data_IF_268654552280
#
_entry.id   IF_268654552280
#
_cell.length_a   1.000
_cell.length_b   1.000
_cell.length_c   1.000
_cell.angle_alpha   90.00
_cell.angle_beta   90.00
_cell.angle_gamma   90.00
#
_symmetry.space_group_name_H-M   'P 1'
#
loop_
_entity.id
_entity.type
_entity.pdbx_description
1 polymer ?
#
# COMPACT_ATOMS: atom_id res chain seq x y z
N UNK A 1 -9.87 -63.75 -35.85
CA UNK A 1 -10.88 -62.77 -34.97
C UNK A 1 -9.83 -61.70 -34.07
N UNK A 2 -9.42 -61.09 -34.73
CA UNK A 2 -8.43 -60.17 -34.11
C UNK A 2 -9.45 -59.14 -33.11
N UNK A 3 -8.84 -58.99 -32.06
CA UNK A 3 -9.51 -58.07 -30.93
C UNK A 3 -8.43 -57.19 -30.73
N UNK A 4 -9.43 -55.65 -31.52
CA UNK A 4 -8.53 -54.68 -31.04
C UNK A 4 -8.76 -53.96 -30.10
N UNK A 5 -7.84 -54.00 -29.13
CA UNK A 5 -7.85 -53.47 -27.74
C UNK A 5 -8.15 -51.83 -28.22
N UNK A 6 -8.89 -51.13 -28.13
CA UNK A 6 -9.12 -49.68 -27.88
C UNK A 6 -8.56 -49.17 -26.95
N UNK A 7 -6.99 -48.46 -26.75
CA UNK A 7 -6.85 -48.13 -25.75
C UNK A 7 -7.02 -46.71 -25.34
N UNK A 8 -8.40 -46.43 -24.07
CA UNK A 8 -9.18 -45.39 -24.02
C UNK A 8 -8.14 -43.97 -23.53
N UNK A 9 -7.54 -42.83 -24.26
CA UNK A 9 -6.48 -42.45 -23.23
C UNK A 9 -7.56 -41.47 -22.31
N UNK A 10 -7.78 -41.45 -21.20
CA UNK A 10 -8.63 -40.43 -20.73
C UNK A 10 -7.75 -39.32 -20.33
N UNK A 11 -8.21 -38.31 -21.01
CA UNK A 11 -7.31 -36.87 -21.00
C UNK A 11 -8.27 -36.63 -19.72
N UNK A 12 -7.05 -36.20 -18.49
CA UNK A 12 -7.88 -36.01 -17.36
C UNK A 12 -7.63 -34.36 -17.70
N UNK A 13 -8.58 -33.88 -17.80
CA UNK A 13 -8.72 -32.20 -17.76
C UNK A 13 -8.57 -31.75 -16.63
N UNK A 14 -7.54 -31.09 -16.03
CA UNK A 14 -7.54 -30.55 -15.18
C UNK A 14 -8.07 -29.47 -15.29
N UNK A 15 -8.86 -28.78 -14.20
CA UNK A 15 -9.51 -27.75 -14.23
C UNK A 15 -8.94 -26.37 -14.19
N UNK A 16 -8.82 -25.31 -15.58
CA UNK A 16 -8.44 -24.24 -15.00
C UNK A 16 -8.35 -23.48 -14.01
N UNK A 17 -7.45 -23.08 -13.34
CA UNK A 17 -7.76 -22.25 -12.55
C UNK A 17 -8.77 -20.65 -12.57
N UNK A 18 -9.05 -19.94 -11.18
CA UNK A 18 -9.57 -18.87 -12.13
C UNK A 18 -8.94 -18.12 -13.00
N UNK A 19 -9.45 -17.34 -14.39
CA UNK A 19 -9.03 -16.97 -15.31
C UNK A 19 -9.12 -15.28 -14.73
N UNK A 20 -8.12 -14.67 -15.14
CA UNK A 20 -8.59 -13.07 -15.40
C UNK A 20 -9.12 -12.63 -16.31
N UNK A 21 -10.08 -11.96 -16.06
CA UNK A 21 -11.05 -10.80 -16.64
C UNK A 21 -10.22 -10.31 -17.38
N UNK A 22 -10.68 -9.79 -18.94
CA UNK A 22 -10.09 -9.38 -20.11
C UNK A 22 -10.01 -7.58 -19.40
N UNK A 23 -11.10 -7.31 -18.93
CA UNK A 23 -11.10 -6.18 -18.11
C UNK A 23 -10.01 -5.58 -17.78
N UNK A 24 -9.80 -6.62 -16.65
CA UNK A 24 -8.62 -6.54 -15.01
C UNK A 24 -7.61 -6.45 -16.20
N UNK A 25 -7.23 -6.97 -16.81
CA UNK A 25 -6.01 -7.05 -17.70
C UNK A 25 -5.69 -5.86 -18.08
N UNK A 26 -6.82 -5.32 -18.69
CA UNK A 26 -6.56 -4.18 -19.73
C UNK A 26 -6.64 -3.04 -18.68
N UNK A 27 -6.87 -3.06 -17.34
CA UNK A 27 -7.04 -2.26 -16.14
C UNK A 27 -5.43 -2.05 -16.11
N UNK A 28 -4.84 -2.90 -15.55
CA UNK A 28 -3.49 -2.94 -14.94
C UNK A 28 -2.82 -2.53 -16.34
N UNK A 29 -2.64 -3.03 -17.58
CA UNK A 29 -2.46 -2.10 -18.95
C UNK A 29 -2.31 -0.88 -18.58
N UNK A 30 -3.36 -0.44 -18.78
CA UNK A 30 -3.29 0.99 -18.75
C UNK A 30 -3.24 1.82 -17.01
N UNK A 31 -3.26 1.55 -16.17
CA UNK A 31 -2.61 1.71 -14.88
C UNK A 31 -1.21 1.78 -15.04
N UNK A 32 -0.55 0.46 -15.65
CA UNK A 32 1.04 0.49 -15.42
C UNK A 32 1.16 1.58 -16.45
N UNK A 33 0.66 1.69 -17.83
CA UNK A 33 1.40 2.51 -18.68
C UNK A 33 0.96 4.03 -18.12
N UNK A 34 0.17 4.69 -17.53
CA UNK A 34 -0.15 5.67 -17.36
C UNK A 34 1.20 6.13 -16.50
N UNK A 35 1.26 5.55 -15.05
CA UNK A 35 2.40 5.86 -13.98
C UNK A 35 4.03 5.74 -14.95
N UNK A 36 4.32 4.41 -15.34
CA UNK A 36 5.68 4.64 -15.87
C UNK A 36 5.75 4.64 -17.60
N UNK A 37 4.80 4.74 -18.55
CA UNK A 37 5.05 4.92 -19.43
C UNK A 37 5.47 3.53 -20.56
N UNK A 38 5.41 2.22 -19.88
CA UNK A 38 5.53 1.08 -20.09
C UNK A 38 4.59 -0.26 -20.12
N UNK A 39 4.64 -0.91 -20.56
CA UNK A 39 3.74 -1.85 -21.32
C UNK A 39 3.86 -3.11 -19.77
N UNK A 40 2.62 -3.06 -19.27
CA UNK A 40 2.61 -4.11 -18.34
C UNK A 40 2.95 -5.40 -19.21
N UNK A 41 3.84 -6.68 -18.66
CA UNK A 41 4.31 -7.57 -18.87
C UNK A 41 3.19 -8.69 -18.66
N UNK A 42 2.52 -9.60 -19.57
CA UNK A 42 1.94 -10.63 -18.85
C UNK A 42 2.70 -12.26 -19.49
N UNK A 43 4.05 -12.06 -20.07
CA UNK A 43 4.88 -13.24 -20.54
C UNK A 43 5.29 -13.72 -19.18
N UNK A 44 5.11 -14.54 -18.78
CA UNK A 44 5.28 -15.14 -17.65
C UNK A 44 7.32 -15.17 -17.53
N UNK A 45 7.86 -15.94 -18.85
CA UNK A 45 9.61 -15.84 -18.54
C UNK A 45 10.05 -14.16 -18.91
N UNK A 46 9.31 -13.15 -18.81
CA UNK A 46 9.83 -11.81 -19.19
C UNK A 46 9.62 -11.51 -17.28
N UNK A 47 8.98 -12.18 -16.65
CA UNK A 47 8.94 -11.61 -15.37
C UNK A 47 10.07 -11.77 -14.45
N UNK A 48 10.86 -10.90 -13.77
CA UNK A 48 12.05 -11.20 -13.11
C UNK A 48 11.10 -12.26 -11.64
N UNK A 49 11.68 -13.04 -11.63
CA UNK A 49 11.82 -14.32 -10.32
C UNK A 49 12.00 -13.67 -8.79
N UNK A 50 12.54 -12.44 -8.72
CA UNK A 50 12.77 -11.54 -7.69
C UNK A 50 12.96 -10.43 -7.50
N UNK A 51 12.35 -9.42 -6.42
CA UNK A 51 12.16 -7.85 -6.92
C UNK A 51 12.45 -7.23 -5.71
N UNK A 52 12.87 -6.22 -5.59
CA UNK A 52 13.02 -5.13 -4.32
C UNK A 52 12.56 -3.53 -4.77
N UNK A 53 12.30 -3.06 -3.88
CA UNK A 53 12.49 -1.39 -4.08
C UNK A 53 13.81 -1.40 -3.66
N UNK A 54 14.51 -0.35 -4.12
CA UNK A 54 15.86 0.34 -3.84
C UNK A 54 16.26 0.54 -2.50
N UNK A 55 17.35 0.26 -1.94
CA UNK A 55 17.44 0.07 -0.27
C UNK A 55 17.15 1.18 0.45
N UNK A 56 17.08 2.12 -0.33
CA UNK A 56 16.77 4.17 0.27
C UNK A 56 15.39 3.78 0.44
N UNK A 57 14.51 3.10 -0.43
CA UNK A 57 12.78 2.78 -0.16
C UNK A 57 12.11 2.34 0.69
N UNK A 58 13.39 1.27 1.09
CA UNK A 58 12.34 0.00 2.11
C UNK A 58 11.40 1.12 2.67
N UNK A 59 9.92 0.82 3.14
CA UNK A 59 9.18 1.26 3.72
C UNK A 59 9.73 1.49 5.38
N UNK A 60 9.32 2.06 5.94
CA UNK A 60 9.01 2.11 7.88
C UNK A 60 8.78 1.30 8.37
N UNK A 61 8.78 0.45 9.23
CA UNK A 61 7.77 0.32 10.22
C UNK A 61 7.14 1.03 10.86
N UNK A 62 5.90 1.02 11.28
CA UNK A 62 5.40 2.13 12.12
C UNK A 62 4.43 1.78 13.07
N UNK A 63 3.01 2.96 13.47
CA UNK A 63 2.45 2.24 14.39
C UNK A 63 1.29 2.35 13.53
N UNK A 64 0.43 1.56 14.08
CA UNK A 64 -1.21 1.43 13.06
C UNK A 64 -2.68 2.70 13.77
N UNK A 65 -1.90 3.05 14.90
CA UNK A 65 -2.58 4.31 15.69
C UNK A 65 -3.94 3.83 16.07
N UNK A 66 -4.33 2.71 16.58
CA UNK A 66 -5.33 2.26 17.17
C UNK A 66 -6.11 3.00 17.82
N UNK A 67 -7.29 2.92 16.90
CA UNK A 67 -8.84 3.82 17.15
C UNK A 67 -9.26 3.77 18.81
N UNK A 68 -9.38 2.83 19.59
CA UNK A 68 -9.75 2.38 20.73
C UNK A 68 -8.49 2.83 21.75
N UNK A 69 -7.44 3.34 21.19
CA UNK A 69 -6.15 3.87 22.12
C UNK A 69 -5.98 5.26 21.83
N UNK A 70 -7.19 5.90 21.41
CA UNK A 70 -7.30 7.29 21.20
C UNK A 70 -6.73 7.72 19.53
N UNK A 71 -6.48 6.96 18.44
CA UNK A 71 -5.76 7.23 17.52
C UNK A 71 -4.77 7.87 17.10
N UNK A 72 -4.91 9.00 16.50
CA UNK A 72 -3.98 10.17 16.27
C UNK A 72 -4.11 11.46 16.91
N UNK A 73 -5.32 11.60 17.83
CA UNK A 73 -5.56 12.90 18.68
C UNK A 73 -4.33 13.11 19.57
N UNK A 74 -3.07 12.90 20.54
CA UNK A 74 -2.26 13.58 20.35
C UNK A 74 -1.18 14.36 19.55
N UNK A 75 -1.01 13.52 18.11
CA UNK A 75 -0.77 14.32 17.28
C UNK A 75 -1.92 15.48 16.89
N UNK A 76 -3.06 15.36 16.68
CA UNK A 76 -4.02 16.70 16.23
C UNK A 76 -3.75 17.78 17.39
N UNK A 77 -3.72 17.09 18.48
CA UNK A 77 -3.51 18.26 19.61
C UNK A 77 -1.80 19.20 19.18
N UNK A 78 -1.30 18.62 18.32
CA UNK A 78 0.26 19.35 18.35
C UNK A 78 -0.04 20.31 17.28
N UNK A 79 -0.62 19.66 16.23
CA UNK A 79 -1.30 20.16 15.24
C UNK A 79 -2.21 21.66 15.30
N UNK A 80 -3.17 21.68 16.08
CA UNK A 80 -4.45 22.41 16.34
C UNK A 80 -3.57 23.35 17.23
N UNK A 81 -2.09 23.11 17.91
CA UNK A 81 -1.12 24.41 18.85
C UNK A 81 -0.18 25.01 17.60
N UNK A 82 -0.18 24.51 16.49
CA UNK A 82 0.90 25.34 15.69
C UNK A 82 0.08 26.00 14.71
N UNK A 83 -1.23 25.77 14.06
CA UNK A 83 -1.95 26.02 12.68
C UNK A 83 -3.35 26.58 13.11
N UNK A 84 -3.82 26.33 14.61
CA UNK A 84 -5.06 26.57 14.95
C UNK A 84 -5.33 27.45 16.10
N UNK A 85 -4.00 28.02 16.30
CA UNK A 85 -3.74 29.06 17.32
C UNK A 85 -4.37 28.07 19.41
N UNK A 86 -4.41 26.57 18.75
CA UNK A 86 -5.16 25.52 19.65
C UNK A 86 -6.42 25.74 19.79
N UNK A 87 -6.88 25.48 19.07
CA UNK A 87 -8.40 25.02 18.99
C UNK A 87 -8.79 24.10 17.92
N UNK A 88 -9.26 23.15 18.98
CA UNK A 88 -9.10 21.78 18.93
C UNK A 88 -9.97 21.33 17.56
N UNK A 89 -9.73 21.67 16.42
CA UNK A 89 -10.51 22.02 14.94
C UNK A 89 -9.94 20.14 14.48
N UNK A 90 -9.07 19.99 14.60
CA UNK A 90 -8.50 18.57 13.52
C UNK A 90 -8.44 17.74 15.03
N UNK A 91 -8.02 18.38 15.99
CA UNK A 91 -8.18 17.15 17.58
C UNK A 91 -9.73 16.74 17.47
N UNK A 92 -11.10 17.82 17.53
CA UNK A 92 -12.05 17.34 17.70
C UNK A 92 -12.49 16.64 16.63
N UNK A 93 -12.31 16.76 15.45
CA UNK A 93 -12.72 15.67 14.33
C UNK A 93 -12.33 14.37 14.30
N UNK A 94 -10.87 14.47 15.11
CA UNK A 94 -10.21 12.60 15.18
C UNK A 94 -11.24 11.97 16.22
N UNK A 95 -11.40 12.67 17.44
CA UNK A 95 -11.95 12.62 18.52
C UNK A 95 -13.40 11.75 17.95
N UNK A 96 -13.91 12.36 17.07
CA UNK A 96 -15.22 11.52 16.27
C UNK A 96 -15.23 10.63 15.60
N UNK A 97 -13.77 10.60 14.68
CA UNK A 97 -13.57 9.42 13.50
C UNK A 97 -13.35 8.29 14.17
N UNK A 98 -12.64 8.07 15.34
CA UNK A 98 -11.81 7.18 16.15
C UNK A 98 -13.11 6.23 16.83
N UNK A 99 -13.98 6.94 16.71
CA UNK A 99 -15.50 6.66 17.73
C UNK A 99 -16.79 6.33 16.45
N UNK A 100 -16.69 6.31 15.33
CA UNK A 100 -17.47 6.64 14.18
C UNK A 100 -17.63 5.25 13.72
N UNK A 101 -17.17 4.50 13.79
CA UNK A 101 -16.92 2.83 13.49
C UNK A 101 -17.10 1.50 14.91
N UNK A 102 -18.30 2.32 15.43
CA UNK A 102 -18.14 1.20 16.80
C UNK A 102 -19.05 -0.37 16.06
N UNK A 103 -18.44 -1.41 16.99
CA UNK A 103 -19.20 -2.60 16.31
C UNK A 103 -19.83 -3.53 17.82
N UNK A 104 -20.60 -4.00 17.56
CA UNK A 104 -21.18 -4.87 18.67
C UNK A 104 -19.93 -5.90 19.22
N UNK A 105 -19.58 -6.08 19.94
CA UNK A 105 -18.58 -6.83 20.88
C UNK A 105 -19.37 -7.46 21.88
N UNK A 106 -19.18 -9.14 21.91
CA UNK A 106 -19.33 -9.82 22.78
C UNK A 106 -18.66 -9.45 24.58
N UNK A 107 -19.19 -9.19 25.36
CA UNK A 107 -18.70 -9.10 27.12
C UNK A 107 -18.85 -9.99 27.44
N UNK A 108 -17.45 -10.94 27.20
CA UNK A 108 -16.81 -12.06 28.23
C UNK A 108 -17.06 -11.61 29.94
N UNK A 109 -17.72 -12.12 30.83
CA UNK A 109 -17.93 -12.44 32.22
C UNK A 109 -16.86 -13.09 32.67
N UNK A 110 -15.80 -12.56 34.13
CA UNK A 110 -14.84 -12.97 34.61
C UNK A 110 -14.99 -14.40 35.23
N UNK A 111 -15.98 -15.09 35.17
CA UNK A 111 -16.07 -16.39 35.09
C UNK A 111 -15.82 -17.24 33.79
N UNK A 112 -14.86 -18.01 33.57
CA UNK A 112 -14.84 -19.29 32.18
C UNK A 112 -15.09 -18.05 31.44
N UNK A 113 -15.12 -16.91 30.84
CA UNK A 113 -15.34 -16.38 29.46
C UNK A 113 -16.69 -16.67 29.29
N UNK A 114 -17.86 -17.10 30.04
CA UNK A 114 -19.09 -17.07 29.41
C UNK A 114 -19.66 -15.46 29.03
N UNK A 115 -20.42 -15.65 27.95
CA UNK A 115 -20.89 -14.45 27.46
C UNK A 115 -22.00 -13.95 28.38
N UNK A 116 -21.86 -12.75 28.58
CA UNK A 116 -22.68 -11.82 29.33
C UNK A 116 -23.58 -10.60 29.52
N UNK A 117 -23.31 -10.54 28.05
CA UNK A 117 -24.06 -9.40 26.87
C UNK A 117 -23.49 -9.21 25.99
N UNK A 118 -23.59 -7.92 24.96
CA UNK A 118 -22.73 -7.66 23.60
C UNK A 118 -22.89 -5.91 23.98
N UNK A 119 -21.73 -5.02 23.97
CA UNK A 119 -22.10 -3.94 23.55
C UNK A 119 -21.36 -3.45 22.30
N UNK A 120 -21.44 -1.88 22.34
CA UNK A 120 -20.93 -1.13 21.18
C UNK A 120 -19.62 -0.83 21.45
N UNK A 121 -19.12 -1.56 20.74
CA UNK A 121 -17.26 -0.31 21.03
C UNK A 121 -16.67 -0.37 19.77
N UNK A 122 -15.00 0.31 20.00
CA UNK A 122 -14.40 0.40 18.90
C UNK A 122 -13.60 -0.89 18.53
N UNK A 123 -13.90 -1.58 17.02
CA UNK A 123 -13.32 -3.12 17.14
C UNK A 123 -11.49 -2.54 17.62
N UNK A 124 -10.58 -3.69 18.39
CA UNK A 124 -9.46 -3.85 18.48
C UNK A 124 -8.49 -3.63 17.59
N UNK A 125 -9.20 -4.09 16.57
CA UNK A 125 -8.45 -3.94 14.83
C UNK A 125 -8.25 -2.44 14.39
N UNK A 126 -9.48 -1.75 14.47
CA UNK A 126 -9.58 -0.71 13.73
C UNK A 126 -8.46 0.51 14.03
N UNK A 127 -8.14 1.06 13.25
CA UNK A 127 -7.07 2.41 13.28
C UNK A 127 -6.53 2.56 12.14
N UNK A 128 -5.37 3.40 11.86
CA UNK A 128 -4.63 4.05 11.31
C UNK A 128 -3.72 3.23 10.07
N UNK A 129 -3.99 1.68 9.97
CA UNK A 129 -2.90 1.00 9.29
C UNK A 129 -2.81 1.16 8.05
N UNK A 130 -3.93 1.61 6.94
CA UNK A 130 -3.78 1.77 5.67
C UNK A 130 -2.99 3.04 5.32
N UNK A 131 -3.79 4.31 6.24
CA UNK A 131 -3.02 5.71 6.43
C UNK A 131 -1.45 5.59 6.29
N UNK A 132 -0.84 4.61 7.73
CA UNK A 132 0.59 4.42 7.90
C UNK A 132 1.12 3.15 6.60
N UNK A 133 0.57 2.65 6.50
CA UNK A 133 1.16 1.85 4.86
C UNK A 133 1.51 2.71 3.81
N UNK A 134 0.70 3.46 3.33
CA UNK A 134 0.35 4.46 2.56
C UNK A 134 1.66 5.68 2.76
N UNK A 135 1.78 6.24 3.72
CA UNK A 135 2.72 7.34 4.46
C UNK A 135 3.87 6.62 4.06
N UNK A 136 4.67 5.27 4.59
CA UNK A 136 5.52 3.95 4.70
C UNK A 136 6.45 4.11 3.36
N UNK A 137 5.60 3.91 2.30
CA UNK A 137 5.29 3.82 0.78
C UNK A 137 6.06 5.01 0.05
N UNK A 138 5.20 5.97 0.67
CA UNK A 138 5.20 7.39 -0.32
C UNK A 138 6.05 8.51 0.22
N UNK A 139 6.93 7.91 1.56
CA UNK A 139 7.54 9.32 2.08
C UNK A 139 8.59 8.68 2.74
N UNK A 140 9.50 9.31 2.91
CA UNK A 140 11.01 8.93 3.31
C UNK A 140 10.61 9.08 4.84
N UNK A 141 11.37 8.15 5.74
CA UNK A 141 11.49 8.13 6.66
C UNK A 141 11.60 9.93 7.61
N UNK A 142 10.94 10.58 8.34
CA UNK A 142 11.61 11.59 8.85
C UNK A 142 12.52 11.34 10.03
N UNK A 143 13.58 12.09 10.29
CA UNK A 143 14.76 11.97 10.20
C UNK A 143 15.73 12.75 11.58
N UNK A 144 14.53 14.83 11.52
CA UNK A 144 15.04 15.54 12.37
C UNK A 144 13.72 16.18 13.03
N UNK A 145 13.87 16.51 14.30
CA UNK A 145 12.70 17.35 14.48
C UNK A 145 12.67 18.80 13.90
N UNK A 146 10.82 19.34 13.74
CA UNK A 146 10.69 20.46 12.95
C UNK A 146 9.97 20.85 13.69
N UNK A 147 10.09 22.51 13.64
CA UNK A 147 9.22 23.51 14.81
C UNK A 147 8.72 24.41 13.76
N UNK A 148 7.20 24.43 13.99
CA UNK A 148 6.14 25.57 13.05
C UNK A 148 5.43 25.97 14.44
N UNK A 149 5.41 27.31 14.19
CA UNK A 149 4.89 28.71 14.79
C UNK A 149 4.82 28.08 16.40
N UNK A 150 6.10 28.06 16.84
CA UNK A 150 6.98 27.49 18.35
C UNK A 150 5.86 26.40 19.00
N UNK A 151 5.45 25.16 18.31
CA UNK A 151 5.44 23.64 18.05
C UNK A 151 6.43 23.27 17.86
N UNK A 152 7.20 21.76 18.79
CA UNK A 152 8.11 20.91 17.53
C UNK A 152 7.32 20.12 17.78
N UNK A 153 7.59 19.61 16.39
CA UNK A 153 7.22 18.45 15.71
C UNK A 153 8.17 16.83 15.45
N UNK A 154 8.57 15.97 16.67
CA UNK A 154 9.38 15.16 16.40
C UNK A 154 8.89 14.20 15.02
N UNK A 155 10.12 12.93 14.56
CA UNK A 155 9.81 12.08 13.73
C UNK A 155 8.54 11.55 13.52
N UNK A 156 8.33 11.02 14.65
CA UNK A 156 6.86 10.43 15.32
C UNK A 156 5.48 10.84 15.42
N UNK A 157 6.34 12.10 15.84
CA UNK A 157 4.62 13.37 15.54
C UNK A 157 4.50 13.17 14.01
N UNK A 158 5.45 13.24 13.14
CA UNK A 158 5.73 13.60 11.92
C UNK A 158 4.78 12.34 10.78
N UNK A 159 5.61 11.53 12.00
CA UNK A 159 4.73 9.76 10.95
C UNK A 159 3.56 9.57 11.27
N UNK A 160 2.93 10.21 12.49
CA UNK A 160 0.92 10.08 12.76
C UNK A 160 0.87 11.57 12.17
N UNK A 161 0.94 12.06 11.49
CA UNK A 161 0.48 13.38 11.05
C UNK A 161 0.16 12.75 9.25
N UNK A 162 1.22 12.19 8.76
CA UNK A 162 1.30 11.34 7.80
C UNK A 162 0.58 10.39 7.43
N UNK A 163 0.06 9.43 8.61
CA UNK A 163 -0.64 8.53 8.78
C UNK A 163 -2.49 8.92 8.83
N UNK A 164 -2.62 10.18 9.25
CA UNK A 164 -3.64 10.16 8.89
C UNK A 164 -4.19 11.05 8.16
N UNK A 165 -3.00 11.84 7.36
CA UNK A 165 -3.20 12.38 6.61
C UNK A 165 -3.72 11.57 4.99
N UNK A 166 -3.68 10.19 4.97
CA UNK A 166 -3.42 8.87 3.99
C UNK A 166 -4.84 8.54 4.32
N UNK A 167 -5.48 8.41 5.53
CA UNK A 167 -6.49 7.60 6.07
C UNK A 167 -7.62 7.49 5.40
N UNK A 168 -8.07 8.04 4.91
CA UNK A 168 -9.34 7.97 3.39
C UNK A 168 -8.92 8.39 1.93
N UNK A 169 -7.50 8.90 2.27
CA UNK A 169 -6.98 8.94 0.20
C UNK A 169 -7.06 8.00 -0.36
N UNK A 170 -7.71 8.28 -1.64
CA UNK A 170 -7.88 7.65 -3.18
C UNK A 170 -6.29 6.62 -3.11
N UNK A 171 -6.99 5.10 -3.64
CA UNK A 171 -5.43 4.27 -3.51
C UNK A 171 -6.44 3.78 -4.49
N UNK A 172 -5.37 3.12 -5.80
CA UNK A 172 -5.47 2.50 -6.63
C UNK A 172 -5.83 0.98 -6.20
N UNK A 173 -6.66 0.44 -6.37
CA UNK A 173 -6.77 -0.62 -6.39
C UNK A 173 -6.12 -1.81 -7.68
N UNK A 174 -5.33 -2.49 -7.57
CA UNK A 174 -4.56 -3.75 -8.38
C UNK A 174 -5.12 -5.50 -7.76
N UNK A 175 -5.96 -5.39 -7.36
CA UNK A 175 -6.56 -6.73 -6.84
C UNK A 175 -7.32 -7.41 -7.82
N UNK A 176 -7.77 -6.65 -9.53
CA UNK A 176 -9.16 -6.95 -9.93
C UNK A 176 -10.44 -6.83 -9.42
N UNK A 177 -11.43 -7.68 -10.44
CA UNK A 177 -12.65 -7.19 -10.12
C UNK A 177 -13.34 -8.54 -8.94
N UNK A 178 -12.42 -9.64 -8.79
CA UNK A 178 -12.56 -10.37 -7.71
C UNK A 178 -12.58 -9.87 -6.23
N UNK A 179 -13.55 -10.50 -5.29
CA UNK A 179 -13.10 -10.18 -3.81
C UNK A 179 -12.15 -10.28 -3.00
N UNK A 180 -11.45 -11.01 -3.76
CA UNK A 180 -9.62 -10.80 -3.36
C UNK A 180 -8.87 -11.51 -4.26
N UNK A 181 -7.83 -10.76 -4.41
CA UNK A 181 -6.68 -10.83 -5.37
C UNK A 181 -6.49 -12.39 -5.57
N UNK A 182 -6.59 -13.27 -7.02
CA UNK A 182 -6.10 -14.47 -7.73
C UNK A 182 -4.35 -14.17 -7.57
N UNK A 183 -4.52 -15.89 -7.46
CA UNK A 183 -2.88 -16.21 -7.64
C UNK A 183 -2.79 -15.35 -9.10
N UNK A 184 -3.24 -15.22 -10.13
CA UNK A 184 -2.31 -14.98 -11.36
C UNK A 184 -2.34 -13.84 -11.64
N UNK A 185 -3.66 -12.71 -10.66
CA UNK A 185 -3.30 -11.47 -10.67
C UNK A 185 -1.72 -11.05 -9.53
N UNK A 186 -2.25 -11.58 -8.40
CA UNK A 186 -0.58 -11.55 -7.21
C UNK A 186 0.35 -11.50 -7.99
N UNK A 187 0.63 -13.15 -9.29
CA UNK A 187 1.98 -12.77 -9.85
C UNK A 187 2.27 -11.55 -10.37
N UNK A 188 1.73 -11.63 -11.18
CA UNK A 188 1.58 -10.40 -12.59
C UNK A 188 1.93 -9.29 -11.82
N UNK A 189 1.26 -8.73 -10.87
CA UNK A 189 0.93 -7.31 -10.42
C UNK A 189 2.53 -7.40 -9.60
N UNK A 190 2.83 -8.38 -8.57
CA UNK A 190 4.16 -8.30 -8.14
C UNK A 190 5.41 -8.29 -8.58
N UNK A 191 5.33 -9.28 -9.91
CA UNK A 191 6.47 -8.89 -10.41
C UNK A 191 6.50 -7.70 -11.76
N UNK A 192 5.48 -7.37 -11.88
CA UNK A 192 5.35 -5.92 -13.06
C UNK A 192 5.65 -4.38 -11.68
N UNK A 193 5.16 -4.38 -10.28
CA UNK A 193 5.19 -3.24 -9.60
C UNK A 193 6.77 -3.31 -8.64
N UNK A 194 6.90 -4.24 -8.39
CA UNK A 194 7.71 -4.58 -7.36
C UNK A 194 9.22 -5.19 -7.95
N UNK A 195 9.72 -5.74 -8.83
CA UNK A 195 10.38 -6.14 -9.27
C UNK A 195 10.62 -5.93 -10.88
N UNK A 196 9.63 -5.37 -12.06
CA UNK A 196 10.52 -4.02 -12.78
C UNK A 196 10.39 -2.78 -12.54
N UNK A 197 9.25 -2.31 -11.44
CA UNK A 197 8.94 -1.08 -11.56
C UNK A 197 9.78 -0.48 -10.07
N UNK A 198 10.55 -1.26 -9.25
CA UNK A 198 11.03 -1.27 -7.85
C UNK A 198 10.32 -0.27 -7.08
N UNK A 199 8.76 -0.07 -6.96
CA UNK A 199 7.94 0.01 -6.39
C UNK A 199 6.98 -0.67 -5.49
N UNK A 200 7.70 0.08 -3.64
CA UNK A 200 6.72 -0.35 -2.67
C UNK A 200 5.18 -0.63 -2.77
N UNK A 201 4.05 -1.65 -2.52
CA UNK A 201 2.81 -1.81 -3.02
C UNK A 201 2.19 -1.71 -0.99
N UNK A 202 0.76 -0.90 -1.32
CA UNK A 202 0.07 -1.77 -0.03
C UNK A 202 -0.20 -2.80 -0.26
N UNK A 203 -0.48 -3.67 0.88
CA UNK A 203 -1.16 -5.30 1.15
C UNK A 203 -2.29 -4.83 1.77
N UNK A 204 -3.32 -5.43 1.81
CA UNK A 204 -4.64 -5.57 2.67
C UNK A 204 -4.52 -7.05 3.01
N UNK A 205 -3.77 -7.60 3.81
CA UNK A 205 -2.94 -9.28 4.41
C UNK A 205 -3.91 -9.86 4.70
N UNK A 206 -5.45 -9.58 4.96
CA UNK A 206 -6.37 -10.56 5.38
C UNK A 206 -7.52 -10.92 4.48
N UNK A 207 -8.30 -11.57 3.87
CA UNK A 207 -9.58 -11.88 3.16
C UNK A 207 -10.92 -11.52 3.94
N UNK A 208 -10.39 -11.29 5.74
CA UNK A 208 -11.14 -11.01 6.51
C UNK A 208 -12.29 -9.89 6.97
N UNK A 209 -13.04 -9.83 7.93
CA UNK A 209 -13.27 -8.89 8.55
C UNK A 209 -12.24 -7.87 9.12
N UNK A 210 -11.35 -8.42 9.81
CA UNK A 210 -10.25 -7.09 10.11
C UNK A 210 -9.23 -6.88 8.54
N UNK A 211 -9.32 -5.75 8.50
CA UNK A 211 -8.32 -5.11 7.38
C UNK A 211 -7.13 -4.42 7.73
N UNK A 212 -5.88 -5.84 7.97
CA UNK A 212 -4.96 -5.20 8.38
C UNK A 212 -3.87 -5.06 6.74
N UNK A 213 -3.58 -3.47 6.93
CA UNK A 213 -2.54 -2.95 5.89
C UNK A 213 -1.29 -2.80 5.98
N UNK A 214 -0.17 -3.64 5.30
CA UNK A 214 1.09 -3.58 5.77
C UNK A 214 1.95 -2.71 4.32
N UNK A 215 2.79 -2.55 3.97
CA UNK A 215 3.83 -1.88 3.01
C UNK A 215 4.65 -3.31 2.65
N UNK A 216 4.44 -3.30 1.48
CA UNK A 216 5.16 -4.63 0.58
C UNK A 216 6.28 -4.16 0.09
N UNK A 217 7.91 -4.95 0.08
CA UNK A 217 8.92 -4.06 -0.29
C UNK A 217 9.75 -4.94 -1.41
N UNK A 218 9.62 -6.46 -0.95
CA UNK A 218 10.41 -7.40 -1.96
C UNK A 218 9.18 -8.60 -2.20
N UNK A 219 9.80 -9.20 -3.17
CA UNK A 219 9.38 -11.04 -2.99
C UNK A 219 10.80 -11.60 -3.61
N UNK A 220 10.55 -13.18 -3.54
CA UNK A 220 11.30 -13.80 -4.31
C UNK A 220 10.39 -15.07 -4.99
N UNK A 221 10.74 -15.63 -5.94
CA UNK A 221 9.80 -16.44 -5.89
C UNK A 221 10.68 -17.47 -6.84
N UNK A 222 10.14 -19.26 -6.54
CA UNK A 222 10.61 -20.12 -7.10
C UNK A 222 9.61 -20.49 -8.04
N UNK A 223 10.17 -21.55 -9.42
CA UNK A 223 8.95 -22.17 -10.42
C UNK A 223 9.48 -22.78 -10.64
N UNK A 224 8.51 -23.82 -11.38
CA UNK A 224 8.76 -25.03 -11.96
C UNK A 224 7.61 -25.02 -12.97
N UNK A 225 8.07 -25.17 -14.18
CA UNK A 225 7.02 -25.58 -15.12
C UNK A 225 6.50 -27.52 -15.25
N UNK A 226 5.04 -27.38 -14.72
CA UNK A 226 4.60 -28.88 -15.32
C UNK A 226 4.35 -28.86 -16.53
N UNK A 227 4.07 -28.16 -17.88
CA UNK A 227 3.46 -28.53 -18.89
C UNK A 227 4.01 -26.89 -19.75
N UNK A 228 3.73 -26.96 -21.06
CA UNK A 228 3.95 -25.57 -21.49
C UNK A 228 2.83 -24.85 -21.01
N UNK A 229 1.59 -24.81 -20.56
CA UNK A 229 0.51 -23.97 -19.87
C UNK A 229 0.35 -24.43 -18.64
N UNK A 230 1.30 -24.42 -17.92
CA UNK A 230 1.54 -24.44 -16.59
C UNK A 230 2.77 -24.71 -15.58
N UNK A 231 2.65 -23.17 -14.91
CA UNK A 231 4.07 -23.29 -14.16
C UNK A 231 3.13 -22.84 -12.94
N UNK A 232 4.34 -24.10 -11.87
CA UNK A 232 4.29 -23.58 -10.16
C UNK A 232 4.60 -22.94 -9.59
N UNK A 233 4.58 -22.36 -8.51
CA UNK A 233 5.01 -21.17 -8.39
C UNK A 233 5.30 -21.51 -6.93
N UNK A 234 6.15 -21.23 -5.81
CA UNK A 234 6.61 -20.48 -4.58
C UNK A 234 6.97 -19.11 -4.48
N UNK A 235 6.50 -18.25 -3.81
CA UNK A 235 6.72 -17.23 -3.50
C UNK A 235 7.20 -16.63 -2.23
N UNK A 236 8.01 -15.64 -1.74
CA UNK A 236 8.21 -15.14 0.21
C UNK A 236 7.85 -13.83 -0.69
N UNK A 237 6.98 -13.23 0.15
CA UNK A 237 6.64 -11.63 -0.03
C UNK A 237 7.01 -10.79 1.48
N UNK A 238 7.89 -10.10 1.14
CA UNK A 238 8.50 -9.87 2.28
C UNK A 238 7.63 -8.03 2.14
N UNK A 239 6.76 -7.68 3.52
CA UNK A 239 6.26 -6.46 4.56
C UNK A 239 6.76 -6.13 5.60
N UNK A 240 7.18 -4.65 5.67
CA UNK A 240 7.15 -4.17 7.20
C UNK A 240 6.14 -4.57 8.03
N UNK A 241 6.20 -5.21 8.72
CA UNK A 241 5.17 -4.77 10.28
C UNK A 241 5.27 -3.45 10.70
N UNK A 242 4.06 -3.82 11.91
CA UNK A 242 3.43 -2.32 12.97
C UNK A 242 4.40 -2.74 14.22
N UNK A 243 4.68 -1.90 14.75
CA UNK A 243 5.20 -1.99 16.13
C UNK A 243 4.39 -1.19 17.35
N UNK A 244 4.59 -1.19 18.38
CA UNK A 244 3.84 -1.31 19.76
C UNK A 244 3.33 -0.13 19.84
N UNK A 245 4.28 1.11 19.40
CA UNK A 245 4.31 2.15 19.46
C UNK A 245 4.75 3.21 18.20
N UNK A 246 5.07 4.21 18.29
CA UNK A 246 5.52 5.00 17.16
C UNK A 246 7.02 5.63 18.00
N UNK A 247 8.07 5.04 17.27
CA UNK A 247 9.03 5.27 17.26
C UNK A 247 9.87 6.28 16.47
N UNK A 248 10.69 7.46 16.86
CA UNK A 248 11.25 8.79 16.29
C UNK A 248 11.94 7.68 14.68
N UNK A 249 12.93 6.67 15.26
CA UNK A 249 13.44 5.95 14.23
C UNK A 249 13.06 4.90 14.46
N UNK A 250 12.56 4.12 12.74
CA UNK A 250 11.82 3.07 12.93
C UNK A 250 12.68 1.79 13.56
N UNK A 251 11.81 0.69 14.31
CA UNK A 251 12.93 -0.95 14.61
C UNK A 251 13.37 -1.51 12.90
N UNK A 252 12.74 -0.71 11.81
CA UNK A 252 12.47 -1.99 10.79
C UNK A 252 12.01 -3.86 10.66
N UNK A 253 11.19 -3.22 11.43
CA UNK A 253 10.58 -4.68 12.02
C UNK A 253 9.45 -5.05 10.56
N UNK A 254 10.09 -6.74 10.29
CA UNK A 254 9.65 -7.21 8.66
C UNK A 254 8.98 -8.47 9.08
N UNK A 255 8.45 -8.95 8.16
CA UNK A 255 8.04 -10.43 8.25
C UNK A 255 8.22 -10.87 6.34
N UNK A 256 8.05 -12.25 6.32
CA UNK A 256 7.30 -12.57 5.20
C UNK A 256 6.04 -13.62 4.99
N UNK A 257 5.63 -13.39 3.80
CA UNK A 257 4.42 -13.72 3.74
C UNK A 257 3.99 -15.27 2.56
N UNK A 258 4.30 -16.12 2.76
CA UNK A 258 4.63 -17.63 1.76
C UNK A 258 3.20 -17.97 0.88
N UNK A 259 3.35 -17.66 -0.06
CA UNK A 259 2.40 -18.56 -1.26
C UNK A 259 2.92 -19.30 -2.03
N UNK A 260 1.90 -20.01 -2.19
CA UNK A 260 2.27 -21.68 -3.23
C UNK A 260 0.79 -21.40 -4.46
N UNK A 261 1.03 -21.82 -5.76
CA UNK A 261 0.33 -21.84 -6.36
C UNK A 261 0.51 -21.99 -8.00
N UNK A 262 -0.52 -22.75 -8.83
CA UNK A 262 -0.10 -22.42 -10.07
C UNK A 262 -0.63 -21.83 -10.85
N UNK A 263 -0.11 -21.36 -11.96
CA UNK A 263 -0.14 -20.44 -13.00
C UNK A 263 -0.71 -21.16 -14.23
N UNK A 264 -1.37 -20.70 -14.62
CA UNK A 264 -1.87 -20.89 -16.17
C UNK A 264 -2.05 -19.78 -17.03
N UNK A 265 -0.83 -20.67 -18.23
CA UNK A 265 -0.54 -19.88 -19.42
C UNK A 265 -0.97 -19.92 -20.98
N UNK A 266 -1.64 -19.27 -21.68
CA UNK A 266 -1.71 -19.35 -22.83
C UNK A 266 -0.67 -19.84 -23.93
N UNK A 267 -0.75 -19.79 -25.35
CA UNK A 267 0.16 -20.45 -26.44
C UNK A 267 1.43 -19.43 -26.56
N UNK A 268 1.00 -18.53 -26.00
CA UNK A 268 2.08 -17.72 -26.19
C UNK A 268 3.32 -17.20 -24.95
N UNK A 269 2.53 -18.09 -23.89
CA UNK A 269 3.63 -17.81 -22.53
C UNK A 269 3.07 -16.86 -21.69
N UNK A 270 1.38 -16.07 -21.98
CA UNK A 270 1.12 -15.07 -21.62
C UNK A 270 0.24 -15.63 -20.44
N UNK A 271 0.44 -15.45 -18.83
CA UNK A 271 -0.27 -15.75 -17.69
C UNK A 271 -1.66 -15.61 -18.09
N UNK A 272 -2.62 -16.21 -17.72
CA UNK A 272 -4.13 -16.16 -18.31
C UNK A 272 -5.42 -16.63 -16.94
N UNK A 273 -4.38 -16.97 -15.87
CA UNK A 273 -4.88 -17.43 -14.88
C UNK A 273 -4.27 -18.38 -14.57
N UNK A 274 -4.77 -18.96 -12.65
CA UNK A 274 -3.98 -19.75 -11.75
C UNK A 274 -5.41 -19.55 -10.80
N UNK A 275 -4.51 -20.49 -9.54
CA UNK A 275 -4.55 -20.59 -8.50
C UNK A 275 -4.19 -20.58 -7.47
N UNK A 276 -4.36 -20.46 -6.20
CA UNK A 276 -3.78 -20.63 -4.52
C UNK A 276 -3.79 -22.34 -4.29
N UNK A 277 -2.55 -23.18 -4.04
CA UNK A 277 -2.95 -24.27 -3.28
C UNK A 277 -3.57 -24.18 -1.84
N UNK A 278 -3.94 -25.31 -1.33
CA UNK A 278 -4.33 -24.81 -0.01
C UNK A 278 -3.78 -24.77 1.04
N UNK A 279 -2.39 -24.88 1.23
CA UNK A 279 -1.22 -24.30 1.83
C UNK A 279 -0.73 -23.21 1.45
N UNK A 280 -1.18 -22.38 0.87
CA UNK A 280 -1.20 -21.10 0.22
C UNK A 280 -1.18 -20.07 1.42
N UNK A 281 -0.64 -18.79 1.52
CA UNK A 281 -1.04 -17.96 2.40
C UNK A 281 -2.25 -17.53 1.13
N UNK A 282 -2.95 -16.49 1.79
CA UNK A 282 -4.05 -15.46 0.57
C UNK A 282 -3.81 -13.85 1.19
N UNK A 283 -3.97 -13.11 0.38
CA UNK A 283 -4.86 -11.64 0.75
C UNK A 283 -5.74 -11.06 -0.05
N UNK A 284 -6.23 -10.04 0.60
CA UNK A 284 -7.08 -9.02 0.13
C UNK A 284 -6.96 -8.82 -1.42
N UNK A 285 -6.31 -7.42 -1.04
CA UNK A 285 -5.86 -6.51 -1.99
C UNK A 285 -4.44 -6.50 -1.98
N UNK A 286 -3.71 -6.26 -3.71
CA UNK A 286 -2.67 -5.19 -3.39
C UNK A 286 -3.16 -3.59 -4.04
N UNK A 287 -2.55 -2.70 -3.38
CA UNK A 287 -2.98 -1.35 -4.27
C UNK A 287 -1.47 -0.25 -4.20
N UNK A 288 -2.42 1.02 -4.79
CA UNK A 288 -1.32 2.06 -4.90
C UNK A 288 -1.38 3.17 -3.97
N UNK A 289 -0.68 3.66 -2.70
CA UNK A 289 -1.24 5.48 -2.86
C UNK A 289 -1.07 6.37 -3.59
N UNK A 290 -2.07 6.66 -3.49
CA UNK A 290 -1.59 8.39 -4.64
C UNK A 290 -1.43 9.27 -3.26
N UNK A 291 -1.57 10.59 -4.36
CA UNK A 291 -1.15 11.93 -3.53
C UNK A 291 -2.00 11.80 -2.89
N UNK A 292 -1.89 12.76 -1.37
CA UNK A 292 -2.87 13.22 -0.59
C UNK A 292 -3.96 14.40 -0.96
N UNK A 293 -5.01 14.37 -0.75
CA UNK A 293 -5.84 14.78 -1.35
C UNK A 293 -6.34 16.02 0.26
N UNK A 294 -7.06 17.26 0.20
CA UNK A 294 -7.61 17.55 1.30
C UNK A 294 -8.68 16.80 1.89
N UNK A 295 -8.89 17.03 3.51
CA UNK A 295 -10.44 16.32 3.91
C UNK A 295 -11.50 17.09 2.91
N UNK A 296 -12.37 16.26 2.81
CA UNK A 296 -14.19 16.71 2.28
C UNK A 296 -13.76 16.86 0.69
N UNK A 297 -12.72 16.45 0.24
CA UNK A 297 -12.39 16.73 -1.40
C UNK A 297 -12.88 15.40 -1.84
N UNK A 298 -13.02 15.10 -3.46
CA UNK A 298 -13.19 13.90 -4.19
C UNK A 298 -12.04 13.27 -3.46
N UNK A 299 -11.80 11.69 -3.38
CA UNK A 299 -10.70 10.93 -2.65
C UNK A 299 -9.95 11.06 -1.68
N UNK A 300 -10.68 12.20 -0.76
CA UNK A 300 -10.79 12.12 0.73
C UNK A 300 -11.73 12.45 1.36
N UNK A 301 -12.77 12.18 1.34
CA UNK A 301 -14.42 12.99 1.22
C UNK A 301 -14.19 12.89 3.31
N UNK A 302 -14.23 11.31 3.68
CA UNK A 302 -14.08 11.46 5.42
C UNK A 302 -12.25 11.66 6.03
N UNK A 303 -11.98 12.18 4.97
CA UNK A 303 -10.55 13.25 5.97
C UNK A 303 -10.67 13.89 6.35
N UNK A 304 -9.92 14.24 7.66
CA UNK A 304 -10.01 15.44 8.21
C UNK A 304 -10.23 16.79 7.77
N UNK A 305 -10.89 17.36 7.55
CA UNK A 305 -11.02 18.96 6.44
C UNK A 305 -9.75 19.30 7.25
N UNK A 306 -9.41 19.91 8.83
CA UNK A 306 -8.44 20.70 9.07
C UNK A 306 -7.10 20.71 8.98
N UNK A 307 -6.53 19.36 8.71
CA UNK A 307 -5.45 19.23 7.91
C UNK A 307 -5.02 19.47 6.58
N UNK A 308 -4.26 20.66 6.61
CA UNK A 308 -3.59 21.30 5.48
C UNK A 308 -2.92 20.20 4.91
N UNK A 309 -2.79 19.69 3.70
CA UNK A 309 -2.18 18.95 3.14
C UNK A 309 -0.58 19.53 2.89
N UNK A 310 -0.41 20.94 2.43
CA UNK A 310 0.80 21.61 2.13
C UNK A 310 1.79 21.88 3.49
N UNK A 311 0.87 22.24 4.67
CA UNK A 311 1.43 22.27 5.82
C UNK A 311 1.69 20.71 6.40
N UNK A 312 0.99 20.14 6.21
CA UNK A 312 1.92 18.62 6.53
C UNK A 312 2.98 18.17 6.06
N UNK A 313 2.96 18.31 4.48
CA UNK A 313 4.24 18.15 3.74
C UNK A 313 5.39 18.92 3.78
N UNK A 314 4.90 20.44 4.64
CA UNK A 314 5.95 21.04 4.37
C UNK A 314 6.95 20.83 5.48
N UNK A 315 6.39 19.99 6.71
CA UNK A 315 7.23 19.75 7.52
C UNK A 315 7.50 18.25 7.96
N UNK A 316 7.07 17.61 6.80
CA UNK A 316 7.56 16.59 6.34
C UNK A 316 8.97 16.81 5.52
N UNK A 317 9.12 17.62 4.71
CA UNK A 317 9.98 18.42 3.53
C UNK A 317 11.32 18.63 4.83
N UNK A 318 11.20 19.53 5.45
CA UNK A 318 12.08 19.83 6.18
C UNK A 318 12.16 18.81 7.39
N UNK A 319 11.83 17.62 7.61
CA UNK A 319 12.70 16.77 8.54
C UNK A 319 13.02 15.57 7.87
N UNK A 320 13.38 15.62 6.47
CA UNK A 320 14.00 14.35 5.77
C UNK A 320 15.01 15.29 4.77
N UNK A 321 16.47 14.81 4.96
CA UNK A 321 17.45 15.19 4.12
C UNK A 321 17.24 15.46 2.63
N UNK A 322 17.37 16.55 1.66
CA UNK A 322 16.89 17.04 0.58
C UNK A 322 17.54 15.85 -0.40
N UNK A 323 18.76 15.10 -0.53
CA UNK A 323 18.89 14.24 -1.28
C UNK A 323 18.19 13.25 -1.39
N UNK A 324 18.03 12.74 0.10
CA UNK A 324 17.41 11.29 0.29
C UNK A 324 15.63 11.38 -0.65
N UNK A 325 14.84 12.83 -0.31
CA UNK A 325 14.10 13.22 -1.21
C UNK A 325 14.04 12.86 -2.46
N UNK A 326 15.41 13.60 -3.03
CA UNK A 326 15.49 13.37 -4.48
C UNK A 326 15.67 12.12 -5.12
N UNK A 327 15.89 11.31 -4.23
CA UNK A 327 16.02 9.54 -4.65
C UNK A 327 14.91 8.85 -4.23
N UNK A 328 13.69 9.33 -3.43
CA UNK A 328 12.81 8.95 -3.30
C UNK A 328 11.43 8.79 -3.99
N UNK A 329 11.36 7.66 -5.31
CA UNK A 329 10.83 7.43 -6.67
C UNK A 329 9.21 7.75 -6.08
N UNK A 330 8.15 8.15 -5.95
CA UNK A 330 7.23 7.65 -5.99
C UNK A 330 6.07 8.06 -7.39
N UNK A 331 5.49 6.68 -7.05
CA UNK A 331 4.16 7.25 -8.49
C UNK A 331 2.84 8.38 -7.70
N UNK A 332 2.55 9.37 -8.87
CA UNK A 332 1.87 10.38 -8.92
C UNK A 332 2.30 11.44 -7.69
N UNK A 333 3.30 11.61 -7.97
CA UNK A 333 4.21 13.23 -6.52
C UNK A 333 3.35 14.14 -7.01
N UNK A 334 3.02 14.94 -5.89
CA UNK A 334 3.02 16.10 -5.94
C UNK A 334 3.58 16.85 -6.65
N UNK A 335 3.29 18.24 -7.19
CA UNK A 335 4.25 19.11 -8.05
C UNK A 335 5.34 19.72 -7.82
N UNK A 336 5.17 19.44 -6.23
CA UNK A 336 6.88 20.14 -5.33
C UNK A 336 7.82 18.75 -5.01
N UNK A 337 7.26 17.68 -5.39
CA UNK A 337 7.68 16.16 -4.74
C UNK A 337 8.35 15.96 -6.59
N UNK A 338 7.73 16.28 -7.36
CA UNK A 338 8.36 15.94 -8.77
C UNK A 338 9.76 15.87 -8.74
N UNK A 339 10.60 14.69 -8.79
CA UNK A 339 12.04 14.86 -9.33
C UNK A 339 12.31 14.78 -10.57
N UNK A 340 13.27 15.96 -10.69
CA UNK A 340 13.58 16.61 -11.93
C UNK A 340 15.13 15.42 -12.83
N UNK A 341 15.44 15.17 -11.89
CA UNK A 341 16.71 14.60 -12.18
C UNK A 341 17.03 12.82 -11.61
N UNK A 342 16.56 11.94 -12.34
CA UNK A 342 17.22 10.58 -11.70
C UNK A 342 18.26 10.18 -12.61
N UNK A 343 19.11 9.15 -11.77
CA UNK A 343 20.42 9.08 -11.99
C UNK A 343 20.90 8.04 -12.75
N UNK A 344 19.79 7.11 -13.21
CA UNK A 344 20.21 5.92 -13.82
C UNK A 344 19.23 5.81 -15.13
N UNK A 345 19.41 5.35 -16.37
CA UNK A 345 18.71 5.96 -17.69
C UNK A 345 17.92 4.41 -18.28
N UNK A 346 18.67 3.03 -17.43
CA UNK A 346 18.12 1.62 -17.33
C UNK A 346 17.04 1.78 -16.60
N UNK A 347 17.08 2.22 -15.34
CA UNK A 347 15.73 2.59 -14.44
C UNK A 347 14.08 2.45 -15.15
N UNK A 348 13.45 1.96 -14.65
CA UNK A 348 11.63 2.23 -14.88
C UNK A 348 11.66 3.97 -14.19
N UNK A 349 10.86 5.03 -14.17
CA UNK A 349 11.11 5.61 -13.80
C UNK A 349 9.69 6.05 -14.32
N UNK A 350 8.50 7.20 -12.88
CA UNK A 350 7.80 7.39 -13.17
C UNK A 350 6.94 8.40 -14.63
N UNK A 351 5.93 8.43 -15.25
CA UNK A 351 5.78 9.82 -15.99
C UNK A 351 5.37 10.99 -14.81
N UNK A 352 6.26 11.86 -16.05
CA UNK A 352 6.41 12.95 -15.15
C UNK A 352 7.82 13.64 -14.29
N UNK A 353 8.33 12.30 -14.61
CA UNK A 353 10.00 13.01 -14.31
C UNK A 353 11.17 12.46 -15.25
N UNK A 354 12.32 13.93 -14.95
CA UNK A 354 13.00 13.78 -16.27
C UNK A 354 14.54 12.93 -16.00
N UNK A 355 14.57 12.34 -16.95
CA UNK A 355 16.39 10.98 -17.05
C UNK A 355 16.89 12.21 -17.26
N UNK A 356 18.23 12.86 -17.14
CA UNK A 356 18.99 13.13 -17.71
C UNK A 356 20.49 12.18 -17.49
N UNK A 357 20.55 11.82 -19.18
CA UNK A 357 21.31 10.67 -19.41
C UNK A 357 22.98 10.93 -18.91
N UNK A 358 23.59 10.38 -18.24
CA UNK A 358 24.89 11.12 -17.91
C UNK A 358 25.29 10.26 -18.66
N UNK A 359 26.21 10.43 -19.84
CA UNK A 359 26.72 9.75 -20.90
C UNK A 359 28.15 9.58 -20.55
N UNK A 360 28.44 8.39 -19.85
CA UNK A 360 29.22 7.14 -19.76
C UNK A 360 29.96 7.19 -21.07
N UNK A 361 30.62 7.91 -21.71
CA UNK A 361 31.55 7.52 -22.88
C UNK A 361 31.99 6.53 -22.18
N UNK A 362 31.86 5.19 -22.68
CA UNK A 362 32.21 3.87 -23.16
C UNK A 362 32.69 4.05 -24.99
N UNK A 363 33.72 4.18 -25.07
CA UNK A 363 34.52 4.10 -26.38
C UNK A 363 33.67 2.99 -27.37
N UNK A 364 33.49 2.93 -28.41
CA UNK A 364 32.80 2.02 -29.44
C UNK A 364 34.14 1.41 -29.69
N UNK A 365 33.04 -0.08 -29.83
CA UNK A 365 33.52 -0.67 -31.09
C UNK A 365 32.47 -1.77 -30.90
N UNK A 366 31.39 -1.61 -32.14
CA UNK A 366 30.94 -2.62 -32.94
C UNK A 366 29.64 -3.40 -32.25
N UNK A 367 28.62 -3.85 -32.51
CA UNK A 367 27.49 -4.11 -34.17
C UNK A 367 26.24 -4.30 -33.34
N UNK A 368 25.42 -3.51 -34.37
CA UNK A 368 23.93 -3.34 -34.74
C UNK A 368 23.06 -4.78 -34.31
N UNK A 369 21.66 -4.22 -33.58
CA UNK A 369 20.59 -5.22 -33.99
C UNK A 369 19.25 -4.54 -32.83
N UNK A 370 18.08 -4.90 -33.22
CA UNK A 370 17.00 -4.00 -33.11
C UNK A 370 16.25 -2.91 -32.08
N UNK A 371 16.13 -1.83 -32.82
CA UNK A 371 15.77 -1.10 -32.30
C UNK A 371 14.08 -1.01 -31.93
N UNK A 372 14.16 -1.57 -31.10
CA UNK A 372 12.37 -1.17 -30.26
C UNK A 372 12.45 -0.19 -29.77
N UNK A 373 11.99 1.20 -30.35
CA UNK A 373 12.21 2.30 -30.30
C UNK A 373 11.89 2.71 -28.76
N UNK A 374 12.22 3.13 -27.77
CA UNK A 374 12.27 3.74 -26.45
C UNK A 374 11.24 5.07 -27.12
N UNK A 375 10.14 5.03 -26.35
CA UNK A 375 9.16 6.50 -26.78
C UNK A 375 10.52 7.15 -25.45
N UNK A 376 10.46 8.64 -26.01
CA UNK A 376 11.25 9.88 -25.61
C UNK A 376 9.98 9.91 -24.42
N UNK A 377 10.38 10.63 -23.28
CA UNK A 377 9.83 11.31 -21.94
C UNK A 377 8.42 12.18 -23.00
N UNK A 378 7.53 12.01 -22.41
CA UNK A 378 6.44 13.02 -22.83
C UNK A 378 6.69 13.98 -21.63
N UNK A 379 7.20 14.94 -21.55
CA UNK A 379 7.04 16.13 -20.95
C UNK A 379 5.90 16.89 -21.37
N UNK A 380 4.92 16.94 -20.76
CA UNK A 380 3.53 17.62 -20.67
C UNK A 380 4.01 18.66 -19.82
N UNK A 381 4.32 19.88 -21.10
CA UNK A 381 3.97 21.28 -20.37
C UNK A 381 2.46 21.44 -20.65
N UNK A 382 2.17 22.36 -19.16
CA UNK A 382 0.66 22.41 -19.10
C UNK A 382 -0.31 21.72 -18.79
N UNK A 383 -0.57 21.16 -17.43
CA UNK A 383 -2.02 21.15 -16.93
C UNK A 383 -2.36 22.33 -16.25
N UNK A 384 -2.88 23.09 -17.07
CA UNK A 384 -3.88 23.80 -16.47
C UNK A 384 -5.28 23.53 -16.35
N UNK A 385 -5.87 22.25 -15.15
CA UNK A 385 -7.31 22.50 -15.11
C UNK A 385 -8.12 23.67 -14.57
N UNK A 386 -8.27 24.72 -15.98
CA UNK A 386 -9.61 25.23 -15.64
C UNK A 386 -10.45 25.15 -14.35
N UNK A 387 -10.89 26.24 -13.75
CA UNK A 387 -11.42 25.70 -12.47
C UNK A 387 -13.08 25.79 -12.98
N UNK A 388 -13.42 24.56 -12.40
CA UNK A 388 -14.84 24.15 -12.48
C UNK A 388 -15.51 24.89 -11.63
N UNK A 389 -16.22 25.99 -11.95
CA UNK A 389 -17.01 26.96 -10.92
C UNK A 389 -18.22 26.41 -10.32
N UNK A 390 -18.41 26.71 -8.83
CA UNK A 390 -19.16 26.23 -8.39
C UNK A 390 -20.47 26.86 -8.37
N UNK A 391 -21.52 25.91 -8.22
CA UNK A 391 -22.70 26.40 -8.20
C UNK A 391 -24.14 25.08 -8.45
N UNK A 392 -24.27 23.75 -7.31
CA UNK A 392 -25.72 23.77 -7.29
C UNK A 392 -26.06 23.64 -5.72
N UNK A 393 -27.29 24.19 -5.26
CA UNK A 393 -27.16 24.51 -3.67
C UNK A 393 -27.48 23.06 -3.10
N UNK A 394 -27.05 23.09 -1.64
CA UNK A 394 -27.36 22.34 -0.73
C UNK A 394 -28.89 21.89 -0.30
N UNK A 395 -30.02 20.95 -0.94
CA UNK A 395 -30.97 20.72 -0.87
C UNK A 395 -31.48 20.22 0.54
N UNK A 396 -32.31 20.48 1.55
CA UNK A 396 -32.28 20.69 2.62
C UNK A 396 -32.53 18.45 3.09
N UNK A 397 -32.06 18.25 4.52
CA UNK A 397 -32.01 17.14 5.07
C UNK A 397 -32.36 17.38 6.31
N UNK A 398 -33.83 17.77 6.87
CA UNK A 398 -34.20 18.12 8.17
C UNK A 398 -34.09 16.42 8.80
N UNK A 399 -33.09 17.50 9.89
CA UNK A 399 -33.06 16.58 11.31
C UNK A 399 -34.31 16.42 12.40
N UNK A 400 -34.69 15.91 12.94
CA UNK A 400 -35.74 15.45 13.75
C UNK A 400 -35.53 13.76 14.47
N UNK A 401 -35.73 13.86 15.49
CA UNK A 401 -36.16 14.70 16.93
C UNK A 401 -35.46 13.50 18.37
N UNK A 402 -34.65 14.63 19.06
CA UNK A 402 -34.86 14.40 20.74
C UNK A 402 -34.36 12.88 21.29
N UNK A 403 -33.14 13.38 22.06
CA UNK A 403 -33.05 12.75 23.31
C UNK A 403 -31.18 13.51 24.38
N UNK A 404 -31.95 14.40 24.77
CA UNK A 404 -30.99 14.63 25.91
C UNK A 404 -31.62 13.72 27.12
N UNK A 405 -30.34 14.12 28.39
CA UNK A 405 -28.98 12.70 28.75
C UNK A 405 -29.49 12.12 30.04
N UNK A 406 -28.97 11.33 30.51
CA UNK A 406 -28.64 10.97 32.10
C UNK A 406 -26.94 11.02 32.15
N UNK A 407 -26.89 10.99 33.09
CA UNK A 407 -24.95 11.07 33.69
C UNK A 407 -25.27 9.94 34.80
N UNK A 408 -24.05 9.11 35.07
CA UNK A 408 -23.85 8.66 36.28
C UNK A 408 -22.26 8.53 36.20
N UNK A 409 -21.04 9.47 37.11
CA UNK A 409 -19.97 9.17 37.40
C UNK A 409 -19.55 8.04 37.50
N UNK A 410 -18.11 7.35 37.15
CA UNK A 410 -17.17 6.40 38.03
C UNK A 410 -16.11 5.92 37.03
N UNK A 411 -14.91 6.29 37.13
CA UNK A 411 -13.94 5.69 37.15
C UNK A 411 -13.58 4.46 38.06
N UNK A 412 -12.36 3.61 38.13
CA UNK A 412 -11.50 3.42 36.79
C UNK A 412 -11.61 1.46 37.56
N UNK A 413 -10.41 0.80 36.99
CA UNK A 413 -9.10 0.75 36.66
C UNK A 413 -8.39 -0.40 35.48
N UNK A 414 -7.52 0.55 34.38
CA UNK A 414 -6.82 -0.16 34.12
C UNK A 414 -6.06 -1.82 34.24
N UNK A 415 -6.38 -2.84 32.96
CA UNK A 415 -4.92 -3.83 32.80
C UNK A 415 -5.08 -4.21 31.42
N UNK A 416 -3.96 -4.34 31.30
CA UNK A 416 -3.08 -4.67 29.98
C UNK A 416 -3.29 -5.97 30.04
N UNK A 417 -3.45 -6.84 28.75
CA UNK A 417 -2.87 -8.24 28.63
C UNK A 417 -3.17 -8.55 27.12
N UNK A 418 -1.96 -8.22 26.41
CA UNK A 418 -2.50 -9.45 25.30
C UNK A 418 -1.13 -10.38 24.82
N UNK A 419 -0.75 -11.91 24.95
CA UNK A 419 -0.05 -12.42 24.48
C UNK A 419 0.74 -12.93 23.22
N UNK A 420 2.01 -12.48 23.19
CA UNK A 420 2.50 -12.90 22.20
C UNK A 420 2.83 -14.63 22.06
N UNK A 421 2.37 -14.85 21.59
CA UNK A 421 2.93 -16.08 21.19
C UNK A 421 3.79 -16.40 19.96
N UNK A 422 5.18 -16.51 20.08
CA UNK A 422 6.56 -16.45 19.51
C UNK A 422 6.58 -17.58 18.99
N UNK A 423 6.22 -17.99 17.63
CA UNK A 423 7.26 -18.81 16.83
C UNK A 423 8.21 -18.40 16.01
N UNK A 424 9.52 -19.04 16.17
CA UNK A 424 10.63 -18.39 15.52
C UNK A 424 10.34 -19.10 14.34
N UNK A 425 10.59 -18.23 12.97
CA UNK A 425 11.10 -18.32 11.58
C UNK A 425 12.05 -17.75 10.94
N UNK A 426 11.88 -18.60 9.94
CA UNK A 426 13.67 -18.42 9.01
C UNK A 426 13.36 -16.81 8.76
N UNK A 427 15.21 -16.84 8.71
CA UNK A 427 15.48 -16.00 8.36
C UNK A 427 15.71 -16.01 7.19
N UNK A 428 14.81 -15.13 5.81
CA UNK A 428 15.55 -15.08 4.67
C UNK A 428 15.68 -13.74 4.28
N UNK A 429 17.89 -13.88 4.44
CA UNK A 429 18.16 -12.24 3.94
C UNK A 429 17.65 -12.16 1.97
N UNK A 430 17.22 -10.98 1.99
CA UNK A 430 17.19 -10.53 0.59
C UNK A 430 17.98 -9.17 0.82
N UNK A 431 19.64 -10.34 0.36
CA UNK A 431 20.69 -9.92 0.41
C UNK A 431 20.69 -8.67 -0.66
N UNK A 432 21.77 -7.46 -0.45
CA UNK A 432 22.09 -6.54 -1.50
C UNK A 432 22.19 -6.62 -2.62
N UNK A 433 21.51 -5.87 -3.26
CA UNK A 433 21.61 -5.84 -4.67
C UNK A 433 23.28 -5.61 -5.15
N UNK A 434 24.15 -6.46 -5.64
CA UNK A 434 25.68 -6.50 -6.09
C UNK A 434 25.27 -5.14 -7.09
N UNK A 435 25.98 -4.26 -7.02
CA UNK A 435 25.85 -3.02 -7.67
C UNK A 435 27.11 -3.40 -8.74
N UNK A 436 27.14 -4.00 -10.32
CA UNK A 436 27.39 -4.27 -11.31
C UNK A 436 27.82 -2.53 -12.17
#
# INVERSE_FOLDING_TARGET
MGTTIALSILMVTIPLGSTIPQSDKQKQQDIYRQYWGYDFSWRFDELPEKGSVRNHQVPYSGYVYPDNSGGTIPIMRKYDRAFHQGRPLATAFEEWDVQAWKAKEDVRGPLLGLRWGSRMAVPDWSGHCNGWAAAAIRHAEPQKNVVRNGVVFTPSDIKGLLAELYLYNDVVDLSGSDKNINAALLHAVLANWVGRGQHALGMEADPGEERWNYPVWAYNSDSVRRSPRQVEVKLNLGYMLDSNREYDESPRIHRVKSFHYLLDLNSQGEIIGGRFHRNSSRIAMLWLPLQPKAGRQPGNRLGNPHLNVQQVLSIWRDSVPAELRQKWVVVDPPREDRLLVLADPDDLVPVGYTVNRVDTHLSDHASASAQTGKPAVVVDRDWNATPIDPLVPAGELRVSDQLSPAASENDPPDDTGVRADRAEQPTIEFGPQVAG
#
